data_IF_293499734684
#
_entry.id   IF_293499734684
#
_cell.length_a   1.000
_cell.length_b   1.000
_cell.length_c   1.000
_cell.angle_alpha   90.00
_cell.angle_beta   90.00
_cell.angle_gamma   90.00
#
_symmetry.space_group_name_H-M   'P 1'
#
loop_
_entity.id
_entity.type
_entity.pdbx_description
1 polymer ?
#
# COMPACT_ATOMS: atom_id res chain seq x y z
N UNK A 1 20.79 13.58 -22.71
CA UNK A 1 20.89 12.08 -22.96
C UNK A 1 21.23 10.96 -22.31
N UNK A 2 22.61 10.93 -22.13
CA UNK A 2 23.61 9.96 -21.06
C UNK A 2 23.15 9.89 -19.62
N UNK A 3 23.19 11.30 -18.89
CA UNK A 3 23.21 10.83 -17.79
C UNK A 3 22.05 10.09 -17.38
N UNK A 4 20.66 10.92 -17.87
CA UNK A 4 19.17 10.59 -17.59
C UNK A 4 19.32 8.73 -17.42
N UNK A 5 20.13 8.25 -18.32
CA UNK A 5 19.91 6.56 -18.34
C UNK A 5 21.01 6.11 -17.93
N UNK A 6 21.66 6.52 -17.36
CA UNK A 6 22.82 6.16 -16.15
C UNK A 6 22.27 6.49 -14.74
N UNK A 7 21.30 7.53 -14.83
CA UNK A 7 20.52 7.98 -13.30
C UNK A 7 19.22 6.37 -13.57
N UNK A 8 18.54 6.42 -14.21
CA UNK A 8 17.45 5.39 -14.37
C UNK A 8 18.36 4.02 -13.75
N UNK A 9 19.59 3.67 -14.47
CA UNK A 9 19.95 2.29 -14.10
C UNK A 9 20.89 2.57 -12.48
N UNK A 10 21.31 3.13 -12.68
CA UNK A 10 21.62 3.32 -10.45
C UNK A 10 19.66 3.46 -9.82
N UNK A 11 19.03 4.23 -10.65
CA UNK A 11 17.37 4.05 -9.28
C UNK A 11 17.14 2.59 -9.47
N UNK A 12 17.19 1.26 -10.40
CA UNK A 12 16.56 0.33 -10.84
C UNK A 12 17.42 -0.46 -10.07
N UNK A 13 19.04 -0.46 -9.64
CA UNK A 13 19.46 -1.49 -9.01
C UNK A 13 18.98 -1.13 -7.09
N UNK A 14 19.20 0.20 -6.87
CA UNK A 14 19.11 0.82 -5.79
C UNK A 14 17.70 0.21 -5.17
N UNK A 15 16.70 0.42 -5.98
CA UNK A 15 15.35 -0.29 -5.35
C UNK A 15 15.59 -1.82 -5.54
N UNK A 16 16.40 -2.83 -6.62
CA UNK A 16 16.31 -3.78 -6.59
C UNK A 16 16.86 -4.43 -5.17
N UNK A 17 18.27 -3.50 -4.94
CA UNK A 17 18.91 -4.26 -3.60
C UNK A 17 17.33 -4.15 -1.77
N UNK A 18 16.98 -2.68 -2.10
CA UNK A 18 16.16 -2.55 -1.23
C UNK A 18 15.16 -3.48 -1.23
N UNK A 19 14.49 -4.32 -2.26
CA UNK A 19 13.20 -5.31 -2.55
C UNK A 19 13.70 -6.44 -1.65
N UNK A 20 15.27 -6.96 -2.21
CA UNK A 20 15.63 -8.03 -1.76
C UNK A 20 16.45 -7.93 -0.21
N UNK A 21 16.78 -6.94 0.30
CA UNK A 21 17.06 -6.41 1.43
C UNK A 21 15.84 -6.39 2.62
N UNK A 22 14.51 -6.49 2.02
CA UNK A 22 13.16 -6.05 2.85
C UNK A 22 13.29 -4.67 3.30
N UNK A 23 14.14 -3.77 2.61
CA UNK A 23 13.96 -2.49 3.28
C UNK A 23 13.28 -1.24 2.62
N UNK A 24 12.59 -1.79 1.29
CA UNK A 24 11.62 -0.78 0.82
C UNK A 24 10.51 -0.61 1.44
N UNK A 25 9.94 0.57 1.42
CA UNK A 25 9.05 1.18 2.50
C UNK A 25 7.90 0.89 1.23
N UNK A 26 6.51 0.37 1.34
CA UNK A 26 5.29 -0.32 0.32
C UNK A 26 4.48 0.19 1.04
N UNK A 27 3.83 1.22 -0.24
CA UNK A 27 2.31 2.07 0.46
C UNK A 27 1.29 1.19 -0.41
N UNK A 28 0.51 0.97 0.75
CA UNK A 28 -1.10 -0.28 -0.34
C UNK A 28 -2.41 0.95 0.03
N UNK A 29 -2.76 0.90 -1.42
CA UNK A 29 -4.06 2.17 -1.72
C UNK A 29 -5.01 1.06 -1.66
N UNK A 30 -6.05 1.47 -0.51
CA UNK A 30 -7.20 0.83 -0.63
C UNK A 30 -7.01 -0.21 0.14
N UNK A 31 -7.40 -0.61 1.60
CA UNK A 31 -7.55 -1.42 2.24
C UNK A 31 -8.82 -2.48 2.83
N UNK A 32 -9.05 -2.59 1.44
CA UNK A 32 -10.55 -3.26 1.15
C UNK A 32 -10.16 -5.28 1.26
N UNK A 33 -10.89 -5.54 0.90
CA UNK A 33 -10.81 -6.85 0.80
C UNK A 33 -9.65 -7.77 -0.10
N UNK A 34 -8.92 -6.81 -1.07
CA UNK A 34 -8.02 -6.70 -1.60
C UNK A 34 -6.53 -6.39 -0.75
N UNK A 35 -6.80 -5.00 -0.93
CA UNK A 35 -5.35 -4.62 -0.40
C UNK A 35 -5.23 -4.82 1.16
N UNK A 36 -6.12 -4.49 2.13
CA UNK A 36 -5.41 -5.47 3.26
C UNK A 36 -4.83 -6.84 3.58
N UNK A 37 -5.02 -7.63 2.92
CA UNK A 37 -5.05 -9.06 2.79
C UNK A 37 -3.37 -9.02 2.10
N UNK A 38 -2.97 -7.91 1.32
CA UNK A 38 -1.77 -7.88 0.56
C UNK A 38 -0.87 -7.14 1.43
N UNK A 39 -1.08 -5.84 1.92
CA UNK A 39 -0.40 -5.46 3.07
C UNK A 39 -0.13 -6.35 4.25
N UNK A 40 -0.89 -7.20 4.93
CA UNK A 40 -0.84 -8.11 5.92
C UNK A 40 0.16 -9.36 5.67
N UNK A 41 0.59 -9.59 4.29
CA UNK A 41 1.76 -10.89 3.77
C UNK A 41 2.69 -9.51 3.60
N UNK A 42 3.08 -8.55 2.99
CA UNK A 42 4.20 -7.70 2.52
C UNK A 42 4.52 -7.14 4.02
N UNK A 43 3.78 -7.01 5.37
CA UNK A 43 4.34 -7.37 6.18
C UNK A 43 5.38 -8.07 7.26
N UNK A 44 4.40 -9.32 6.84
CA UNK A 44 4.77 -10.95 7.21
C UNK A 44 6.20 -10.91 6.15
N UNK A 45 6.38 -10.77 5.30
CA UNK A 45 7.44 -10.62 4.43
C UNK A 45 8.50 -9.75 5.04
N UNK A 46 8.31 -9.16 6.13
CA UNK A 46 9.43 -8.09 6.61
C UNK A 46 9.38 -6.99 5.99
N UNK A 47 8.41 -5.99 5.12
CA UNK A 47 8.59 -5.22 4.37
C UNK A 47 7.80 -4.16 5.62
N UNK A 48 8.16 -2.95 5.48
CA UNK A 48 7.24 -1.57 6.14
C UNK A 48 6.22 -1.71 5.64
N UNK A 49 5.33 -1.49 5.71
CA UNK A 49 3.99 -1.35 4.93
C UNK A 49 2.96 -0.03 5.64
N UNK A 50 3.06 0.47 4.58
CA UNK A 50 1.17 1.68 5.19
C UNK A 50 0.83 1.65 3.98
N UNK A 51 -0.59 1.33 4.83
CA UNK A 51 -1.96 1.58 4.32
C UNK A 51 -2.61 2.63 3.94
N UNK A 52 -3.43 2.96 2.96
CA UNK A 52 -3.91 4.51 2.93
C UNK A 52 -5.20 3.43 2.63
N UNK A 53 -6.37 4.57 2.57
CA UNK A 53 -7.73 3.98 2.72
C UNK A 53 -8.75 5.47 3.42
N UNK A 54 -9.45 6.06 1.90
CA UNK A 54 -10.59 6.95 2.34
C UNK A 54 -11.11 7.19 3.97
N UNK A 55 -11.59 5.29 4.52
CA UNK A 55 -12.36 5.52 5.08
C UNK A 55 -11.63 5.14 6.72
N UNK A 56 -12.30 6.56 7.19
CA UNK A 56 -11.70 6.93 8.58
C UNK A 56 -11.98 5.95 9.63
N UNK A 57 -13.09 5.34 9.28
CA UNK A 57 -13.73 3.97 10.31
C UNK A 57 -12.58 3.05 10.27
N UNK A 58 -12.40 2.79 9.13
CA UNK A 58 -11.73 1.73 9.26
C UNK A 58 -10.45 1.75 9.02
N UNK A 59 -9.95 2.85 8.77
CA UNK A 59 -8.33 3.32 9.53
C UNK A 59 -8.24 3.51 10.81
N UNK A 60 -9.11 3.86 11.83
CA UNK A 60 -9.44 3.99 13.22
C UNK A 60 -9.67 2.24 13.38
N UNK A 61 -10.07 1.41 12.83
CA UNK A 61 -10.29 -0.11 13.12
C UNK A 61 -9.46 -0.88 13.39
N UNK A 62 -8.10 -0.25 11.94
CA UNK A 62 -7.04 -1.26 11.56
C UNK A 62 -5.94 -0.39 12.80
N UNK A 63 -6.05 1.04 13.11
CA UNK A 63 -5.25 1.39 14.08
C UNK A 63 -5.24 1.12 15.86
N UNK A 64 -6.51 0.51 15.91
CA UNK A 64 -7.07 -0.42 16.95
C UNK A 64 -6.62 -1.74 16.98
N UNK A 65 -5.97 -1.82 16.22
CA UNK A 65 -5.83 -3.52 15.60
C UNK A 65 -6.58 -4.60 15.87
N UNK A 66 -7.60 -4.06 15.20
CA UNK A 66 -8.71 -4.65 14.85
C UNK A 66 -9.13 -4.71 12.82
N UNK A 67 -9.96 -5.57 12.77
CA UNK A 67 -10.33 -5.61 10.99
C UNK A 67 -11.81 -5.57 11.16
N UNK A 68 -12.38 -5.19 9.82
CA UNK A 68 -13.31 -5.01 9.18
C UNK A 68 -13.45 -6.47 8.06
N UNK A 69 -12.83 -6.48 7.63
CA UNK A 69 -12.27 -8.02 6.24
C UNK A 69 -12.59 -8.95 6.87
N UNK A 70 -13.66 -9.71 6.26
CA UNK A 70 -14.20 -10.84 6.74
C UNK A 70 -12.98 -11.97 6.66
N UNK A 71 -11.87 -12.03 5.81
CA UNK A 71 -10.98 -12.82 5.57
C UNK A 71 -9.88 -12.85 6.38
N UNK A 72 -9.69 -11.39 7.09
CA UNK A 72 -8.51 -10.98 7.75
C UNK A 72 -8.77 -11.36 9.51
N UNK A 73 -7.85 -12.03 9.55
CA UNK A 73 -7.80 -12.18 11.49
C UNK A 73 -7.02 -11.06 12.33
N UNK A 74 -7.90 -10.81 13.08
CA UNK A 74 -7.41 -9.50 14.16
C UNK A 74 -6.08 -9.54 14.58
N UNK A 75 -5.58 -10.75 15.10
CA UNK A 75 -4.35 -11.15 15.61
C UNK A 75 -3.17 -10.83 14.44
N UNK A 76 -3.08 -10.33 13.04
CA UNK A 76 -2.24 -10.57 12.35
C UNK A 76 -2.30 -9.37 11.92
N UNK A 77 -3.11 -8.34 12.16
CA UNK A 77 -3.02 -7.01 12.27
C UNK A 77 -2.57 -6.69 12.99
N UNK A 78 -2.69 -6.85 14.62
CA UNK A 78 -2.60 -6.46 15.64
C UNK A 78 -0.73 -6.93 15.83
N UNK A 79 -0.44 -8.24 15.61
CA UNK A 79 1.26 -8.61 15.46
C UNK A 79 2.05 -7.74 13.93
N UNK A 80 1.64 -7.55 13.48
CA UNK A 80 2.59 -6.39 12.31
C UNK A 80 2.16 -4.91 12.95
N UNK A 81 1.00 -4.06 13.32
CA UNK A 81 1.41 -2.95 14.11
C UNK A 81 2.35 -3.13 15.33
N UNK A 82 1.80 -3.76 16.14
CA UNK A 82 2.49 -3.85 17.48
C UNK A 82 4.27 -4.25 16.53
N UNK A 83 4.55 -4.68 15.49
CA UNK A 83 5.95 -4.55 14.84
C UNK A 83 6.51 -3.31 14.10
N UNK A 84 5.84 -2.20 14.15
CA UNK A 84 5.57 -1.24 13.34
C UNK A 84 5.57 -1.77 11.81
N UNK A 85 5.34 -2.78 11.61
CA UNK A 85 5.39 -3.28 10.32
C UNK A 85 3.92 -3.18 8.98
N UNK A 86 3.25 -2.64 10.09
CA UNK A 86 1.64 -2.07 9.49
C UNK A 86 1.62 -0.73 9.80
N UNK A 87 1.11 0.45 9.12
CA UNK A 87 0.39 1.66 9.80
C UNK A 87 -0.71 1.46 9.20
N UNK A 88 -1.90 2.75 9.04
CA UNK A 88 -2.88 3.02 8.71
C UNK A 88 -3.13 4.27 8.39
N UNK A 89 -3.60 5.45 7.32
CA UNK A 89 -4.24 6.56 7.55
C UNK A 89 -4.70 6.74 6.09
N UNK A 90 -5.63 7.87 6.49
CA UNK A 90 -6.39 8.55 5.74
C UNK A 90 -5.84 9.59 4.49
N UNK A 91 -4.09 9.78 4.78
CA UNK A 91 -3.25 10.94 4.01
C UNK A 91 -2.61 10.14 3.26
N UNK A 92 -2.14 10.58 2.07
CA UNK A 92 -1.06 10.25 0.98
C UNK A 92 0.06 10.40 1.71
N UNK A 93 0.25 11.25 2.50
CA UNK A 93 2.05 11.54 3.33
C UNK A 93 2.73 10.60 2.87
N UNK A 94 2.28 9.37 3.38
CA UNK A 94 3.59 8.00 2.91
C UNK A 94 3.83 7.63 1.71
N UNK A 95 3.27 8.32 0.69
CA UNK A 95 3.81 7.86 -1.14
C UNK A 95 4.59 8.75 -1.43
N UNK A 96 5.28 10.12 -0.67
CA UNK A 96 6.37 10.44 -0.67
C UNK A 96 7.94 9.99 -0.31
N UNK A 97 7.81 8.87 0.47
CA UNK A 97 9.07 8.12 0.42
C UNK A 97 8.62 6.97 0.20
N UNK A 98 7.75 6.70 -0.28
CA UNK A 98 7.56 5.18 -1.03
C UNK A 98 8.41 4.73 -1.70
N UNK A 99 8.62 3.53 -1.82
CA UNK A 99 9.71 2.57 -2.87
C UNK A 99 8.64 1.57 -3.64
N UNK A 100 7.70 1.37 -3.24
CA UNK A 100 6.67 1.23 -4.19
C UNK A 100 5.19 1.41 -3.59
N UNK A 101 4.30 1.43 -4.68
CA UNK A 101 2.63 2.21 -4.34
C UNK A 101 2.30 0.94 -5.12
N UNK A 102 1.28 0.09 -4.49
CA UNK A 102 0.34 -0.89 -4.75
C UNK A 102 -1.37 -0.20 -4.56
N UNK A 103 -2.03 0.27 -5.42
CA UNK A 103 -3.33 0.46 -5.87
C UNK A 103 -4.18 -0.81 -5.94
N UNK A 104 -4.84 -0.94 -5.04
CA UNK A 104 -6.32 -1.97 -4.78
C UNK A 104 -7.81 -0.87 -4.41
N UNK A 105 -7.97 -0.42 -5.38
CA UNK A 105 -9.19 0.64 -5.30
C UNK A 105 -9.52 -0.16 -6.24
N UNK A 106 -11.31 -0.36 -6.16
CA UNK A 106 -12.02 -1.05 -7.14
C UNK A 106 -12.19 0.19 -8.43
N UNK A 107 -11.87 -0.47 -9.31
CA UNK A 107 -11.98 0.90 -10.59
C UNK A 107 -13.15 1.19 -10.63
N UNK A 108 -13.39 2.80 -11.03
CA UNK A 108 -14.75 3.20 -10.53
C UNK A 108 -15.47 2.74 -12.15
N UNK A 109 -16.42 2.36 -11.30
CA UNK A 109 -17.56 1.13 -12.33
C UNK A 109 -18.58 2.72 -13.30
N UNK A 110 -18.81 2.90 -14.30
CA UNK A 110 -20.43 3.62 -14.29
C UNK A 110 -21.59 2.48 -13.93
N UNK A 111 -22.84 3.72 -13.56
CA UNK A 111 -23.94 2.78 -13.92
C UNK A 111 -24.41 2.25 -14.38
N UNK A 112 -22.94 1.99 -15.92
CA UNK A 112 -23.57 0.92 -16.83
C UNK A 112 -22.30 -0.57 -17.07
N UNK A 113 -21.46 -0.39 -15.56
CA UNK A 113 -20.40 -1.43 -15.80
C UNK A 113 -19.27 -1.28 -16.62
N UNK A 114 -19.55 -0.27 -17.29
CA UNK A 114 -17.91 -0.06 -17.75
C UNK A 114 -16.85 1.02 -17.09
N UNK A 115 -15.73 -0.05 -17.52
CA UNK A 115 -14.65 0.31 -16.25
C UNK A 115 -14.18 1.87 -16.87
N UNK A 116 -14.97 2.94 -15.74
CA UNK A 116 -14.19 4.48 -16.10
C UNK A 116 -12.94 4.29 -15.57
N UNK A 117 -12.14 5.26 -16.00
CA UNK A 117 -10.72 5.12 -15.66
C UNK A 117 -10.33 6.39 -15.24
N UNK A 118 -10.96 7.75 -14.66
CA UNK A 118 -11.19 8.52 -14.46
C UNK A 118 -9.98 8.65 -13.12
N UNK A 119 -10.11 7.60 -12.10
CA UNK A 119 -9.73 7.64 -11.16
C UNK A 119 -8.18 7.17 -11.53
N UNK A 120 -7.65 6.88 -12.13
CA UNK A 120 -6.04 6.61 -12.44
C UNK A 120 -5.73 8.18 -13.24
N UNK A 121 -6.46 8.57 -14.29
CA UNK A 121 -6.16 9.51 -14.93
C UNK A 121 -5.98 11.35 -13.80
N UNK A 122 -6.76 11.08 -12.83
CA UNK A 122 -6.75 12.02 -11.84
C UNK A 122 -5.89 12.11 -10.70
N UNK A 123 -4.83 11.22 -10.45
CA UNK A 123 -4.22 10.84 -9.57
C UNK A 123 -2.59 11.32 -9.92
N UNK A 124 -2.27 12.00 -10.90
CA UNK A 124 -1.25 12.41 -11.70
C UNK A 124 -1.71 14.36 -10.89
#
# INVERSE_FOLDING_TARGET
MSEALETAAGADEALRKKLRTKTAHVVVVGLGYVGLPVALELGKARFTVSGIDVSERKVATLEADGSDVKDVLVFEVAGLRATGKLTATTTFDPVAEADVVIICVPPPLSKTRDLNVSYILNSC
#
